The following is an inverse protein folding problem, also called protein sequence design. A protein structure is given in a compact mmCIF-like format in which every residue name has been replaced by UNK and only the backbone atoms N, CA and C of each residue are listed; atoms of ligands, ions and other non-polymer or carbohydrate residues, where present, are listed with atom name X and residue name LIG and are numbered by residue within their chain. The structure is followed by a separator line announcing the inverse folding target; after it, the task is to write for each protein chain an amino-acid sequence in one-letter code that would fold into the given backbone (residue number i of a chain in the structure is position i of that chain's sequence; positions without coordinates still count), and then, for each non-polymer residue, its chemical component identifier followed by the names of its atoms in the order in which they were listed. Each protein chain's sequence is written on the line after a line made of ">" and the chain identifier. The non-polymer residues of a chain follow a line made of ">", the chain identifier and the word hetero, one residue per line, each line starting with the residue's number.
data_IF_110552278685
#
_entry.id   IF_110552278685
#
_cell.length_a   1.000
_cell.length_b   1.000
_cell.length_c   1.000
_cell.angle_alpha   90.00
_cell.angle_beta   90.00
_cell.angle_gamma   90.00
#
_symmetry.space_group_name_H-M   'P 1'
#
loop_
_entity.id
_entity.type
_entity.pdbx_description
1 polymer ?
#
# COMPACT_ATOMS: atom_id res chain seq x y z
N UNK A 1 -26.48 2.29 -0.29
CA UNK A 1 -25.92 1.55 1.21
C UNK A 1 -27.19 1.24 1.66
N UNK A 2 -27.47 -0.61 1.71
CA UNK A 2 -28.36 -0.73 2.81
C UNK A 2 -27.79 -0.62 4.15
N UNK A 3 -28.99 -0.48 5.01
CA UNK A 3 -29.26 -0.07 6.33
C UNK A 3 -28.70 -1.22 7.30
N UNK A 4 -27.31 -1.25 7.62
CA UNK A 4 -27.20 -2.11 8.62
C UNK A 4 -27.99 -2.12 9.86
N UNK A 5 -28.58 -1.08 10.55
CA UNK A 5 -28.95 -1.13 11.76
C UNK A 5 -30.29 -0.91 12.06
N UNK A 6 -31.23 -0.99 12.71
CA UNK A 6 -32.60 -0.60 12.65
C UNK A 6 -32.57 -0.29 14.47
N UNK A 7 -33.06 0.98 14.72
CA UNK A 7 -33.80 1.96 16.09
C UNK A 7 -34.85 1.14 17.00
N UNK A 8 -34.97 0.25 17.19
CA UNK A 8 -36.43 0.34 18.20
C UNK A 8 -36.94 1.33 19.40
N UNK A 9 -37.72 2.10 19.77
CA UNK A 9 -38.43 3.17 20.73
C UNK A 9 -39.00 1.87 21.43
N UNK A 10 -38.75 1.56 22.67
CA UNK A 10 -38.99 1.54 24.11
C UNK A 10 -39.70 2.71 24.81
N UNK A 11 -40.73 2.18 26.08
CA UNK A 11 -41.59 3.40 26.87
C UNK A 11 -40.62 3.71 27.46
N UNK A 12 -38.74 3.15 27.72
CA UNK A 12 -38.12 3.68 29.04
C UNK A 12 -36.75 3.60 28.40
N UNK A 13 -36.30 3.06 27.37
CA UNK A 13 -35.47 2.49 26.88
C UNK A 13 -35.08 2.42 25.11
N UNK A 14 -34.11 2.84 24.30
CA UNK A 14 -34.08 2.65 22.77
C UNK A 14 -33.12 0.99 22.60
N UNK A 15 -33.41 0.44 21.65
CA UNK A 15 -32.53 -0.98 21.32
C UNK A 15 -32.16 -0.60 19.81
N UNK A 16 -31.02 -0.47 19.20
CA UNK A 16 -30.18 -0.37 18.34
C UNK A 16 -30.27 -2.16 18.07
N UNK A 17 -30.23 -2.58 16.96
CA UNK A 17 -30.37 -4.12 16.39
C UNK A 17 -29.69 -4.31 15.10
N UNK A 18 -28.34 -4.67 15.19
CA UNK A 18 -28.16 -4.95 13.95
C UNK A 18 -28.18 -6.11 13.17
N UNK A 19 -29.14 -5.70 11.83
CA UNK A 19 -29.92 -6.32 10.85
C UNK A 19 -29.12 -7.87 10.34
N UNK A 20 -27.73 -7.38 10.48
CA UNK A 20 -27.00 -8.72 9.54
C UNK A 20 -26.50 -9.56 10.46
N UNK A 21 -25.97 -9.31 12.14
CA UNK A 21 -25.50 -9.92 12.72
C UNK A 21 -26.28 -10.71 13.45
N UNK A 22 -27.46 -9.76 14.08
CA UNK A 22 -28.46 -10.37 14.96
C UNK A 22 -28.79 -10.63 16.37
N UNK A 23 -26.96 -10.39 16.82
CA UNK A 23 -26.82 -10.79 18.38
C UNK A 23 -26.07 -9.29 18.55
N UNK A 24 -25.36 -8.39 18.19
CA UNK A 24 -25.19 -6.93 18.48
C UNK A 24 -26.43 -6.43 19.01
N UNK A 25 -26.91 -5.92 20.12
CA UNK A 25 -27.75 -5.02 20.96
C UNK A 25 -27.03 -4.58 21.89
N UNK A 26 -27.35 -2.84 21.24
CA UNK A 26 -26.43 -1.99 22.60
C UNK A 26 -27.99 -1.58 23.44
N UNK A 27 -28.44 -1.43 24.23
CA UNK A 27 -28.99 -0.74 25.06
C UNK A 27 -29.15 0.45 25.43
N UNK A 28 -29.66 1.84 25.11
CA UNK A 28 -29.42 2.74 25.59
C UNK A 28 -30.43 3.49 26.59
N UNK A 29 -30.19 3.28 27.86
CA UNK A 29 -31.49 3.63 29.05
C UNK A 29 -31.17 5.38 29.41
N UNK A 30 -32.36 5.89 29.99
CA UNK A 30 -33.04 7.00 29.62
C UNK A 30 -34.17 7.45 29.35
N UNK A 31 -34.55 8.34 30.14
CA UNK A 31 -36.22 9.04 30.51
C UNK A 31 -36.26 9.73 29.47
N UNK A 32 -37.15 9.48 28.57
CA UNK A 32 -37.86 10.71 27.66
C UNK A 32 -37.22 11.20 26.56
N UNK A 33 -35.74 11.11 26.30
CA UNK A 33 -34.90 11.63 24.91
C UNK A 33 -34.05 10.24 24.51
N UNK A 34 -34.55 9.72 23.32
CA UNK A 34 -33.55 9.77 21.96
C UNK A 34 -34.58 10.28 20.85
N UNK A 35 -33.78 11.94 20.45
CA UNK A 35 -34.56 12.28 19.22
C UNK A 35 -34.24 10.94 18.48
N UNK A 36 -35.39 11.17 17.34
CA UNK A 36 -34.69 10.62 15.70
C UNK A 36 -33.38 10.77 15.38
N UNK A 37 -32.70 11.62 16.10
CA UNK A 37 -31.26 12.39 15.81
C UNK A 37 -30.61 11.64 16.81
N UNK A 38 -31.04 11.86 18.05
CA UNK A 38 -29.83 11.13 18.96
C UNK A 38 -29.84 9.27 18.77
N UNK A 39 -31.35 8.87 18.59
CA UNK A 39 -30.76 7.29 17.23
C UNK A 39 -30.16 7.74 16.07
N UNK A 40 -30.12 8.50 15.72
CA UNK A 40 -29.21 8.69 14.22
C UNK A 40 -27.76 8.53 14.55
N UNK A 41 -27.54 9.87 15.27
CA UNK A 41 -26.06 9.87 15.63
C UNK A 41 -25.36 8.41 16.42
N UNK A 42 -25.79 8.00 17.13
CA UNK A 42 -25.33 6.72 17.64
C UNK A 42 -25.29 5.78 17.10
N UNK A 43 -26.40 5.18 16.19
CA UNK A 43 -26.19 4.13 14.66
C UNK A 43 -25.42 4.55 13.59
N UNK A 44 -24.61 6.26 13.48
CA UNK A 44 -23.40 6.76 12.63
C UNK A 44 -22.25 6.53 13.46
N UNK A 45 -22.70 6.45 14.72
CA UNK A 45 -20.78 6.34 15.44
C UNK A 45 -20.31 4.57 15.78
N UNK A 46 -21.73 4.14 15.14
CA UNK A 46 -21.70 2.21 15.58
C UNK A 46 -21.34 2.07 14.22
N UNK A 47 -21.99 2.72 13.07
CA UNK A 47 -21.18 1.85 12.22
C UNK A 47 -19.51 2.89 11.54
N UNK A 48 -19.21 4.00 12.22
CA UNK A 48 -17.97 4.02 12.25
C UNK A 48 -16.78 3.11 13.40
N UNK A 49 -17.23 2.32 14.20
CA UNK A 49 -16.60 1.77 15.36
C UNK A 49 -16.12 -0.07 14.13
N UNK A 50 -16.98 -0.57 13.54
CA UNK A 50 -16.81 -1.37 12.62
C UNK A 50 -15.95 -1.46 11.34
N UNK A 51 -15.77 0.00 10.97
CA UNK A 51 -15.21 0.03 9.56
C UNK A 51 -13.61 0.71 10.01
N UNK A 52 -12.68 0.53 10.94
CA UNK A 52 -11.15 0.57 11.62
C UNK A 52 -10.52 -0.32 10.91
N UNK A 53 -9.99 0.02 9.50
CA UNK A 53 -8.97 -1.00 8.96
C UNK A 53 -8.56 -1.69 10.24
N UNK A 54 -8.45 -3.26 10.29
CA UNK A 54 -7.67 -4.09 11.02
C UNK A 54 -6.17 -4.15 10.54
N UNK A 55 -4.80 -4.58 11.88
CA UNK A 55 -3.38 -4.11 11.72
C UNK A 55 -2.80 -4.38 10.23
N UNK A 56 -3.25 -5.57 9.50
CA UNK A 56 -3.27 -5.97 8.29
C UNK A 56 -3.36 -4.63 6.73
N UNK A 57 -4.80 -4.53 7.19
CA UNK A 57 -5.57 -3.87 6.10
C UNK A 57 -4.55 -2.25 5.84
N UNK A 58 -4.15 -1.58 7.48
CA UNK A 58 -3.57 -0.80 7.51
C UNK A 58 -1.90 -0.63 6.92
N UNK A 59 -1.40 -2.11 7.36
CA UNK A 59 -0.46 -2.41 6.42
C UNK A 59 -0.22 -2.07 5.44
N UNK A 60 -1.32 -2.54 4.31
CA UNK A 60 -1.69 -2.75 2.73
C UNK A 60 -1.57 -1.39 2.84
N UNK A 61 -2.89 -0.72 2.99
CA UNK A 61 -2.39 0.74 2.52
C UNK A 61 -1.10 1.43 2.47
N UNK A 62 -0.27 1.10 4.10
CA UNK A 62 1.24 2.20 3.93
C UNK A 62 2.05 1.29 2.97
N UNK A 63 2.05 0.33 2.54
CA UNK A 63 2.34 -0.16 1.10
C UNK A 63 2.08 0.47 -0.14
N UNK A 64 0.75 0.16 -0.43
CA UNK A 64 0.53 0.49 -1.90
C UNK A 64 0.58 2.21 -1.73
N UNK A 65 0.76 3.25 -0.89
CA UNK A 65 1.19 3.95 -0.90
C UNK A 65 2.54 4.70 -1.26
N UNK A 66 3.35 3.35 -0.34
CA UNK A 66 5.09 3.52 -0.80
C UNK A 66 5.11 2.84 -2.61
N UNK A 67 4.32 2.10 -2.89
CA UNK A 67 4.51 1.43 -4.07
C UNK A 67 4.28 2.39 -5.23
N UNK A 68 3.11 3.57 -4.85
CA UNK A 68 2.50 4.69 -5.94
C UNK A 68 3.99 5.65 -6.07
N UNK A 69 4.37 5.78 -4.79
CA UNK A 69 5.56 6.79 -4.38
C UNK A 69 6.48 6.34 -5.76
N UNK A 70 7.06 5.22 -5.21
CA UNK A 70 8.26 4.41 -5.99
C UNK A 70 7.76 4.27 -7.45
N UNK A 71 6.87 3.73 -7.78
CA UNK A 71 5.91 4.07 -9.67
C UNK A 71 6.30 5.26 -10.38
N UNK A 72 6.10 6.27 -9.30
CA UNK A 72 6.74 7.78 -9.82
C UNK A 72 7.93 7.88 -9.88
N UNK A 73 8.59 8.08 -9.45
CA UNK A 73 10.56 8.21 -8.99
C UNK A 73 10.83 7.27 -10.18
N UNK A 74 10.24 5.88 -10.35
CA UNK A 74 11.18 5.05 -11.21
C UNK A 74 10.38 4.52 -12.76
N UNK A 75 9.13 5.32 -12.67
CA UNK A 75 8.38 4.65 -13.68
C UNK A 75 8.28 3.21 -13.55
N UNK A 76 7.88 2.74 -14.89
CA UNK A 76 7.32 0.99 -15.00
C UNK A 76 8.65 0.36 -14.97
N UNK A 77 9.53 0.77 -13.92
CA UNK A 77 11.16 0.07 -13.81
C UNK A 77 10.98 -1.21 -13.89
N UNK A 78 9.70 -1.90 -13.28
CA UNK A 78 10.09 -3.02 -12.79
C UNK A 78 9.52 -3.97 -14.36
N UNK A 79 8.41 -3.56 -15.30
CA UNK A 79 8.35 -4.23 -16.09
C UNK A 79 9.55 -4.34 -17.36
N UNK A 80 10.15 -2.95 -17.85
CA UNK A 80 11.11 -2.47 -18.29
C UNK A 80 12.19 -3.56 -18.00
N UNK A 81 12.84 -3.16 -17.01
CA UNK A 81 13.82 -4.19 -16.48
C UNK A 81 13.78 -5.47 -17.17
N UNK A 82 12.43 -5.96 -16.75
CA UNK A 82 12.64 -7.87 -17.05
C UNK A 82 12.60 -7.41 -18.47
N UNK A 83 12.36 -7.40 -19.39
CA UNK A 83 12.15 -6.56 -20.85
C UNK A 83 13.61 -6.15 -21.27
N UNK A 84 14.69 -5.30 -20.61
CA UNK A 84 16.11 -5.64 -21.06
C UNK A 84 16.60 -6.46 -20.64
N UNK A 85 16.62 -7.34 -19.70
CA UNK A 85 16.98 -8.55 -19.02
C UNK A 85 16.78 -10.11 -19.93
N UNK A 86 15.73 -10.05 -20.46
CA UNK A 86 15.06 -11.20 -21.15
C UNK A 86 16.22 -11.21 -22.59
N UNK A 87 16.59 -9.89 -22.97
CA UNK A 87 17.65 -9.64 -23.88
C UNK A 87 18.56 -10.01 -23.66
N UNK A 88 19.09 -9.55 -22.73
CA UNK A 88 20.38 -9.92 -22.32
C UNK A 88 20.97 -11.59 -21.92
N UNK A 89 19.92 -12.01 -21.33
CA UNK A 89 20.14 -13.15 -20.72
C UNK A 89 19.35 -14.01 -21.41
N UNK A 90 18.87 -14.40 -22.42
CA UNK A 90 17.58 -15.22 -23.30
C UNK A 90 17.44 -16.78 -22.47
N UNK A 91 18.60 -17.69 -22.01
CA UNK A 91 18.81 -18.52 -21.78
C UNK A 91 19.13 -18.51 -20.15
N UNK A 92 18.79 -17.65 -19.93
CA UNK A 92 18.80 -17.37 -18.06
C UNK A 92 19.67 -17.13 -17.70
N UNK A 93 20.22 -16.70 -16.34
CA UNK A 93 21.46 -16.10 -15.40
C UNK A 93 22.52 -17.18 -15.00
N UNK A 94 23.31 -17.77 -15.70
CA UNK A 94 24.39 -18.40 -15.02
C UNK A 94 25.05 -18.15 -13.43
N UNK A 95 25.76 -18.81 -12.75
CA UNK A 95 26.26 -18.51 -11.32
C UNK A 95 27.52 -17.28 -11.34
N UNK A 96 28.33 -17.89 -12.63
CA UNK A 96 29.74 -17.25 -12.97
C UNK A 96 28.89 -15.39 -13.33
N UNK A 97 28.19 -15.64 -14.15
CA UNK A 97 27.49 -13.75 -14.49
C UNK A 97 26.54 -13.06 -13.21
N UNK A 98 26.89 -13.69 -12.01
CA UNK A 98 25.87 -12.69 -10.97
C UNK A 98 26.55 -11.33 -10.73
N UNK A 99 28.25 -11.65 -11.04
CA UNK A 99 28.46 -10.39 -10.48
C UNK A 99 27.91 -9.02 -11.32
N UNK A 100 28.23 -9.29 -12.88
CA UNK A 100 27.72 -8.83 -13.77
C UNK A 100 26.26 -8.60 -13.58
N UNK A 101 25.23 -9.67 -14.06
CA UNK A 101 23.94 -9.26 -13.33
C UNK A 101 23.62 -8.25 -12.45
N UNK A 102 24.17 -7.93 -11.31
CA UNK A 102 23.92 -7.65 -10.79
C UNK A 102 23.93 -6.05 -10.52
N UNK A 103 25.54 -5.91 -11.00
CA UNK A 103 26.23 -4.44 -12.02
C UNK A 103 25.22 -3.80 -12.91
N UNK A 104 24.23 -4.80 -13.72
CA UNK A 104 23.27 -4.40 -15.05
C UNK A 104 22.25 -3.98 -14.63
N UNK A 105 21.83 -4.62 -13.62
CA UNK A 105 19.96 -4.35 -12.81
C UNK A 105 20.26 -3.03 -11.80
N UNK A 106 21.49 -2.84 -11.66
CA UNK A 106 21.35 -1.21 -10.88
C UNK A 106 22.04 -0.38 -11.75
N UNK A 107 22.38 -0.32 -12.67
CA UNK A 107 22.41 0.58 -14.26
C UNK A 107 21.08 0.66 -14.38
N UNK A 108 20.19 -0.45 -14.76
CA UNK A 108 19.33 -0.40 -15.65
C UNK A 108 17.80 0.54 -14.40
N UNK A 109 17.98 0.29 -12.95
CA UNK A 109 17.52 0.72 -11.55
C UNK A 109 17.70 2.15 -12.19
N UNK A 110 18.79 2.78 -11.98
CA UNK A 110 19.61 4.41 -12.13
C UNK A 110 19.06 4.65 -13.41
N UNK A 111 19.02 4.06 -14.33
CA UNK A 111 18.88 4.81 -16.01
C UNK A 111 17.27 5.26 -15.62
N UNK A 112 16.08 4.04 -14.79
CA UNK A 112 15.04 4.32 -14.92
C UNK A 112 14.75 5.40 -13.98
N UNK A 113 15.30 5.64 -13.03
CA UNK A 113 15.22 6.90 -12.32
C UNK A 113 15.44 7.94 -13.03
N UNK A 114 16.74 8.46 -13.80
CA UNK A 114 17.37 9.24 -14.57
C UNK A 114 16.12 9.73 -15.87
N UNK A 115 15.74 8.98 -16.23
CA UNK A 115 14.46 8.98 -17.09
C UNK A 115 12.95 9.62 -16.46
N UNK A 116 12.91 9.45 -15.27
CA UNK A 116 11.90 9.72 -14.25
C UNK A 116 11.97 11.43 -13.91
N UNK A 117 13.14 12.18 -14.23
CA UNK A 117 13.32 13.23 -14.02
C UNK A 117 14.50 13.41 -12.38
N UNK A 118 15.01 12.19 -12.26
CA UNK A 118 16.19 11.94 -11.56
C UNK A 118 16.23 12.05 -9.59
N UNK A 119 14.48 11.76 -9.48
CA UNK A 119 13.59 12.12 -8.50
C UNK A 119 14.58 11.56 -7.07
N UNK A 120 14.80 11.77 -5.75
CA UNK A 120 15.12 11.14 -4.49
C UNK A 120 16.80 12.04 -4.46
N UNK A 121 17.12 11.91 -3.20
CA UNK A 121 18.14 12.22 -2.21
C UNK A 121 19.65 12.25 -3.13
N UNK A 122 19.60 10.89 -3.68
CA UNK A 122 20.70 10.07 -4.15
C UNK A 122 21.21 10.72 -5.11
N UNK A 123 22.46 11.11 -6.40
CA UNK A 123 23.18 11.27 -7.56
C UNK A 123 23.27 10.40 -8.15
N UNK A 124 21.98 9.73 -9.02
CA UNK A 124 21.76 8.27 -9.86
C UNK A 124 23.06 8.73 -10.76
N UNK A 125 23.67 9.57 -11.03
CA UNK A 125 24.79 9.91 -11.95
C UNK A 125 26.07 9.87 -11.20
N UNK A 126 26.33 9.51 -10.02
CA UNK A 126 27.25 9.57 -9.85
C UNK A 126 27.20 7.95 -9.15
N UNK A 127 26.05 7.26 -8.83
CA UNK A 127 25.73 6.13 -8.97
C UNK A 127 26.60 5.34 -10.12
N UNK A 128 25.75 5.59 -11.36
CA UNK A 128 26.19 5.26 -12.73
C UNK A 128 27.76 5.06 -12.28
N UNK A 129 28.68 6.03 -12.37
CA UNK A 129 29.83 6.23 -12.88
C UNK A 129 30.48 5.26 -11.68
N UNK A 130 30.37 5.03 -10.30
CA UNK A 130 30.02 4.14 -9.20
C UNK A 130 30.61 2.62 -9.64
N UNK A 131 29.60 2.41 -10.55
CA UNK A 131 29.09 1.02 -11.09
C UNK A 131 30.16 0.91 -11.95
N UNK A 132 30.75 1.68 -13.35
CA UNK A 132 30.95 1.46 -13.72
C UNK A 132 32.57 1.12 -13.49
N UNK A 133 33.02 2.03 -12.31
CA UNK A 133 34.75 2.50 -11.92
C UNK A 133 34.68 0.61 -10.96
N UNK A 134 33.76 0.44 -10.50
CA UNK A 134 33.79 -1.63 -9.48
C UNK A 134 33.48 -2.37 -11.01
N UNK A 135 33.00 -2.07 -11.87
CA UNK A 135 32.92 -3.21 -12.82
C UNK A 135 34.36 -2.87 -13.86
N UNK A 136 34.30 -2.08 -14.00
CA UNK A 136 36.33 -1.85 -14.65
C UNK A 136 37.15 -2.44 -13.50
N UNK A 137 37.15 -2.17 -12.19
CA UNK A 137 38.04 -3.22 -11.26
C UNK A 137 37.70 -4.21 -11.26
N UNK A 138 36.86 -4.98 -11.10
CA UNK A 138 36.11 -6.20 -11.12
C UNK A 138 37.09 -7.54 -12.01
N UNK A 139 37.59 -7.05 -12.75
CA UNK A 139 38.41 -7.82 -14.24
C UNK A 139 39.80 -8.30 -13.61
N UNK A 140 40.20 -7.24 -12.62
CA UNK A 140 41.93 -7.49 -12.10
C UNK A 140 41.88 -8.24 -10.49
N UNK A 141 40.67 -9.13 -10.48
CA UNK A 141 40.25 -9.90 -9.05
C UNK A 141 40.46 -10.78 -9.86
#
# INVERSE_FOLDING_TARGET
>A
MEKRYIVVHGTENTYIYDTVNKENVKEVKGRGLTSRETARQIAEEFNQQEERPGRYETLGQRIGQLVDRKQKEYGDSWGKAAGILEKLYPDGVKPEHYHNMLGIVRVIDKLSRIANGNQGEENAWADLAGYGLLGYFDKYK
#
